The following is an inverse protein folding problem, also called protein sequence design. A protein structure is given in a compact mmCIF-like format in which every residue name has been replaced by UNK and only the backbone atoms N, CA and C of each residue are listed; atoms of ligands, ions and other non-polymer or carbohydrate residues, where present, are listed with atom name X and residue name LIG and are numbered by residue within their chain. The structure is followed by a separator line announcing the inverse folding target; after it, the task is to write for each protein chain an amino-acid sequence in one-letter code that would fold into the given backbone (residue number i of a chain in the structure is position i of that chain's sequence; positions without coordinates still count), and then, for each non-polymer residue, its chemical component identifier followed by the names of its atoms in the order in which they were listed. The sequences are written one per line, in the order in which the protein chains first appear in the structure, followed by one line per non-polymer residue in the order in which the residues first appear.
data_IF_973023193426
#
_entry.id   IF_973023193426
#
_cell.length_a   1.000
_cell.length_b   1.000
_cell.length_c   1.000
_cell.angle_alpha   90.00
_cell.angle_beta   90.00
_cell.angle_gamma   90.00
#
_symmetry.space_group_name_H-M   'P 1'
#
loop_
_entity.id
_entity.type
_entity.pdbx_description
1 polymer ?
#
# COMPACT_ATOMS: atom_id res chain seq x y z
N UNK A 1 22.56 -4.56 0.43
CA UNK A 1 21.84 -3.46 1.04
C UNK A 1 19.91 -2.89 0.75
N UNK A 2 19.34 -3.84 1.00
CA UNK A 2 18.20 -3.33 0.52
C UNK A 2 17.61 -2.71 1.54
N UNK A 3 17.30 -1.45 1.40
CA UNK A 3 16.65 0.11 2.17
C UNK A 3 15.69 -0.35 2.27
N UNK A 4 14.77 -1.40 3.32
CA UNK A 4 13.48 -1.09 3.69
C UNK A 4 13.02 -0.04 3.82
N UNK A 5 11.71 0.28 2.82
CA UNK A 5 11.60 1.92 2.91
C UNK A 5 10.48 2.30 3.92
N UNK A 6 10.87 3.03 4.52
CA UNK A 6 10.05 4.41 5.23
C UNK A 6 8.75 3.77 5.46
N UNK A 7 8.43 3.57 6.76
CA UNK A 7 7.46 3.40 7.53
C UNK A 7 5.84 3.29 7.11
N UNK A 8 5.08 2.87 7.83
CA UNK A 8 3.60 3.18 7.51
C UNK A 8 2.83 3.67 7.23
N UNK A 9 2.13 3.73 6.18
CA UNK A 9 1.04 4.60 5.47
C UNK A 9 0.37 5.50 6.69
N UNK A 10 0.28 6.79 6.66
CA UNK A 10 -0.78 7.34 7.83
C UNK A 10 -2.01 7.95 6.98
N UNK A 11 -1.57 8.18 5.88
CA UNK A 11 -2.98 8.71 5.12
C UNK A 11 -3.29 8.24 3.69
N UNK A 12 -4.27 8.20 3.21
CA UNK A 12 -4.90 7.99 1.45
C UNK A 12 -5.12 9.12 1.14
N UNK A 13 -4.40 9.10 -0.17
CA UNK A 13 -5.12 10.27 -1.07
C UNK A 13 -6.11 9.80 -1.46
N UNK A 14 -7.63 10.26 -1.62
CA UNK A 14 -8.60 9.50 -2.37
C UNK A 14 -9.43 10.35 -2.78
N UNK A 15 -10.26 10.56 -4.20
CA UNK A 15 -10.96 11.78 -4.23
C UNK A 15 -10.93 13.17 -4.09
N UNK A 16 -9.70 13.57 -4.20
CA UNK A 16 -9.23 14.65 -3.29
C UNK A 16 -9.48 15.04 -2.25
N UNK A 17 -9.50 13.81 -1.30
CA UNK A 17 -9.83 13.93 0.30
C UNK A 17 -8.32 13.19 0.82
N UNK A 18 -8.14 14.21 1.75
CA UNK A 18 -7.06 13.07 2.55
C UNK A 18 -7.60 12.29 3.67
N UNK A 19 -8.04 10.82 3.76
CA UNK A 19 -8.17 10.06 4.21
C UNK A 19 -7.11 9.73 5.66
N UNK A 20 -7.43 9.62 6.69
CA UNK A 20 -6.76 9.12 8.15
C UNK A 20 -6.76 7.70 8.04
N UNK A 21 -5.50 6.75 7.94
CA UNK A 21 -5.50 5.60 8.86
C UNK A 21 -5.52 5.45 9.99
N UNK A 22 -6.41 4.39 10.44
CA UNK A 22 -6.73 4.19 11.75
C UNK A 22 -5.75 3.12 12.12
N UNK A 23 -5.27 2.14 10.99
CA UNK A 23 -4.83 1.07 11.20
C UNK A 23 -3.92 0.77 9.55
N UNK A 24 -2.28 -0.20 9.75
CA UNK A 24 -2.10 -0.38 8.91
C UNK A 24 -0.98 -1.84 8.96
N UNK A 25 -1.72 -2.83 8.35
CA UNK A 25 -0.89 -4.06 8.42
C UNK A 25 -0.27 -4.43 7.23
N UNK A 26 0.87 -4.58 7.38
CA UNK A 26 2.39 -5.38 6.46
C UNK A 26 3.38 -4.38 7.17
N UNK A 27 4.76 -4.12 6.13
CA UNK A 27 4.79 -5.05 5.21
C UNK A 27 4.50 -6.15 4.02
N UNK A 28 3.22 -6.84 3.53
CA UNK A 28 3.18 -7.98 2.77
C UNK A 28 3.48 -7.75 1.46
N UNK A 29 5.09 -8.41 1.39
CA UNK A 29 5.91 -8.25 -0.11
C UNK A 29 5.24 -9.20 -1.22
N UNK A 30 4.51 -8.62 -2.01
CA UNK A 30 4.31 -9.67 -3.33
C UNK A 30 5.68 -9.40 -4.41
N UNK A 31 5.38 -10.40 -5.03
CA UNK A 31 6.77 -10.11 -5.78
C UNK A 31 6.27 -11.36 -7.30
N UNK A 32 5.73 -11.20 -8.29
CA UNK A 32 5.68 -11.25 -9.60
C UNK A 32 6.81 -12.44 -9.88
N UNK A 33 6.57 -13.34 -10.33
CA UNK A 33 7.44 -14.57 -10.73
C UNK A 33 9.01 -14.33 -11.48
N UNK A 34 10.10 -14.85 -10.82
CA UNK A 34 11.02 -13.99 -10.99
C UNK A 34 11.83 -14.49 -12.59
N UNK A 35 10.97 -15.18 -13.14
CA UNK A 35 10.96 -15.65 -15.08
C UNK A 35 10.38 -15.13 -15.41
N UNK A 36 9.36 -14.56 -15.30
CA UNK A 36 8.85 -13.13 -15.90
C UNK A 36 9.25 -12.29 -16.55
N UNK A 37 8.53 -12.06 -17.54
CA UNK A 37 8.95 -11.06 -18.65
C UNK A 37 9.18 -9.81 -17.77
N UNK A 38 7.84 -9.45 -16.82
CA UNK A 38 8.07 -8.16 -15.88
C UNK A 38 8.28 -8.29 -14.63
N UNK A 39 9.07 -9.00 -13.72
CA UNK A 39 9.73 -8.67 -12.26
C UNK A 39 9.07 -7.92 -11.74
N UNK A 40 8.15 -7.97 -10.86
CA UNK A 40 8.37 -6.79 -9.85
C UNK A 40 8.11 -7.48 -8.41
N UNK A 41 8.58 -6.58 -7.46
CA UNK A 41 8.44 -6.96 -6.10
C UNK A 41 7.95 -5.28 -5.10
N UNK A 42 6.72 -5.62 -5.20
CA UNK A 42 5.98 -4.30 -4.16
C UNK A 42 5.28 -4.73 -3.12
N UNK A 43 5.60 -4.13 -1.91
CA UNK A 43 5.37 -3.89 -0.56
C UNK A 43 3.86 -3.78 -0.28
N UNK A 44 2.94 -4.21 0.01
CA UNK A 44 2.01 -3.43 0.33
C UNK A 44 1.27 -3.85 1.55
N UNK A 45 0.63 -2.69 2.39
CA UNK A 45 0.06 -2.67 3.14
C UNK A 45 -1.62 -2.81 3.20
N UNK A 46 -1.77 -3.55 4.19
CA UNK A 46 -3.57 -3.66 4.23
C UNK A 46 -3.82 -2.53 5.23
N UNK A 47 -4.89 -1.79 4.79
CA UNK A 47 -5.23 -0.45 5.65
C UNK A 47 -6.62 -0.28 5.65
N UNK A 48 -7.24 0.40 7.30
CA UNK A 48 -8.51 0.56 7.78
C UNK A 48 -9.01 1.63 7.93
N UNK A 49 -9.53 2.60 7.83
CA UNK A 49 -10.17 3.59 8.24
C UNK A 49 -11.27 4.37 8.61
N UNK A 50 -11.63 4.92 9.89
CA UNK A 50 -12.57 4.81 10.73
C UNK A 50 -13.36 6.04 9.91
N UNK A 51 -13.04 6.38 8.88
CA UNK A 51 -14.30 7.00 7.65
C UNK A 51 -14.19 6.04 6.33
N UNK A 52 -13.78 5.61 6.26
CA UNK A 52 -14.67 4.05 5.09
C UNK A 52 -15.19 2.86 5.61
N UNK A 53 -16.14 2.38 4.77
CA UNK A 53 -16.43 1.48 5.51
C UNK A 53 -15.56 0.04 4.94
N UNK A 54 -14.75 0.28 4.20
CA UNK A 54 -14.05 -1.24 3.88
C UNK A 54 -12.29 -0.58 3.81
N UNK A 55 -11.45 -2.08 3.61
CA UNK A 55 -10.00 -2.17 4.12
C UNK A 55 -9.59 -1.62 2.45
N UNK A 56 -8.27 -0.95 2.83
CA UNK A 56 -7.53 -0.75 1.28
C UNK A 56 -6.30 -1.79 1.22
N UNK A 57 -5.98 -1.63 -0.13
CA UNK A 57 -4.44 -1.71 -0.20
C UNK A 57 -3.73 -0.77 -0.50
N UNK A 58 -2.45 -0.17 0.56
CA UNK A 58 -1.24 0.87 -0.29
C UNK A 58 -0.21 -0.07 -0.41
N UNK A 59 0.59 0.16 -1.50
CA UNK A 59 1.74 0.38 -1.58
C UNK A 59 2.62 1.69 -2.38
N UNK A 60 3.76 1.81 -1.82
CA UNK A 60 4.34 3.34 -1.96
C UNK A 60 5.49 2.53 -3.83
N UNK A 61 5.87 3.38 -4.40
CA UNK A 61 6.33 3.58 -5.39
C UNK A 61 7.44 4.49 -5.45
N UNK A 62 8.42 5.45 -6.26
CA UNK A 62 9.20 6.37 -6.41
C UNK A 62 8.55 7.81 -5.96
N UNK A 63 7.29 8.03 -6.27
CA UNK A 63 6.14 8.80 -6.12
C UNK A 63 5.38 9.07 -4.95
N UNK A 64 5.68 8.44 -4.04
CA UNK A 64 4.81 8.20 -3.11
C UNK A 64 3.63 7.06 -2.99
N UNK A 65 2.84 6.84 -1.66
CA UNK A 65 1.60 6.17 -1.53
C UNK A 65 0.59 5.99 -2.76
N UNK A 66 -0.12 4.95 -3.16
CA UNK A 66 -0.59 4.58 -4.23
C UNK A 66 -1.55 3.41 -3.70
N UNK A 67 -3.00 3.66 -4.29
CA UNK A 67 -4.02 3.01 -3.67
C UNK A 67 -3.98 1.88 -4.89
N UNK A 68 -3.48 0.65 -4.21
CA UNK A 68 -3.81 -0.91 -5.13
C UNK A 68 -5.48 -1.14 -5.63
N UNK A 69 -6.34 -1.09 -4.60
CA UNK A 69 -7.44 -0.99 -4.74
C UNK A 69 -8.00 -1.42 -3.03
N UNK A 70 -9.60 -1.51 -2.99
CA UNK A 70 -10.26 -2.43 -2.12
C UNK A 70 -10.47 -3.19 -1.59
N UNK A 71 -10.55 -3.40 -0.52
CA UNK A 71 -10.38 -5.04 -0.22
C UNK A 71 -12.08 -5.29 0.51
N UNK A 72 -12.50 -6.50 -0.08
CA UNK A 72 -14.05 -6.85 0.43
C UNK A 72 -14.16 -7.73 1.31
#
# INVERSE_FOLDING_TARGET
MIASPRGDPRALDWQNRRIAIARARGPERLSGEWWSDSPFARDYWRCESDELEQEFLLYRDATGWKLQGWYD
#
